data_IF_170436264324
#
_entry.id   IF_170436264324
#
_cell.length_a   1.000
_cell.length_b   1.000
_cell.length_c   1.000
_cell.angle_alpha   90.00
_cell.angle_beta   90.00
_cell.angle_gamma   90.00
#
_symmetry.space_group_name_H-M   'P 1'
#
loop_
_entity.id
_entity.type
_entity.pdbx_description
1 polymer ?
#
# COMPACT_ATOMS: atom_id res chain seq x y z
N UNK A 1 17.44 -6.74 1.82
CA UNK A 1 15.99 -5.64 1.52
C UNK A 1 15.97 -6.20 -0.68
N UNK A 2 14.98 -6.32 -1.29
CA UNK A 2 14.83 -5.70 -2.51
C UNK A 2 15.94 -4.84 -2.82
N UNK A 3 15.75 -3.70 -2.23
CA UNK A 3 16.15 -2.32 -2.32
C UNK A 3 17.71 -3.16 -3.25
N UNK A 4 18.48 -3.68 -2.16
CA UNK A 4 20.04 -3.64 -2.17
C UNK A 4 19.78 -4.66 -3.73
N UNK A 5 19.11 -5.78 -3.84
CA UNK A 5 18.98 -6.55 -5.00
C UNK A 5 18.57 -5.97 -6.50
N UNK A 6 17.84 -4.80 -6.15
CA UNK A 6 17.49 -3.93 -7.32
C UNK A 6 19.03 -3.25 -7.67
N UNK A 7 19.67 -2.42 -6.67
CA UNK A 7 20.59 -1.90 -6.89
C UNK A 7 21.78 -2.22 -6.82
N UNK A 8 22.12 -3.72 -6.80
CA UNK A 8 22.97 -4.99 -7.28
C UNK A 8 22.83 -5.17 -8.79
N UNK A 9 21.66 -5.48 -9.17
CA UNK A 9 21.53 -6.49 -10.08
C UNK A 9 21.46 -5.45 -11.28
N UNK A 10 20.60 -4.19 -11.26
CA UNK A 10 20.10 -3.44 -12.30
C UNK A 10 21.51 -2.52 -12.50
N UNK A 11 22.35 -2.29 -11.45
CA UNK A 11 23.88 -1.80 -11.69
C UNK A 11 24.86 -2.63 -12.58
N UNK A 12 24.68 -4.02 -12.61
CA UNK A 12 25.22 -5.02 -13.47
C UNK A 12 24.64 -4.89 -14.45
N UNK A 13 23.64 -4.47 -14.92
CA UNK A 13 23.18 -4.76 -16.31
C UNK A 13 24.32 -3.91 -17.10
N UNK A 14 24.20 -4.74 -18.88
CA UNK A 14 25.07 -3.84 -19.84
C UNK A 14 24.88 -2.08 -19.82
N UNK A 15 25.40 -1.29 -19.35
CA UNK A 15 25.59 0.42 -20.04
C UNK A 15 24.89 0.44 -21.35
N UNK A 16 25.10 -0.28 -22.62
CA UNK A 16 24.37 -0.01 -23.07
C UNK A 16 23.07 -0.37 -23.60
N UNK A 17 22.69 -1.31 -22.88
CA UNK A 17 21.13 -1.86 -23.23
C UNK A 17 20.22 -1.30 -22.35
N UNK A 18 20.60 -0.75 -21.08
CA UNK A 18 19.07 -0.73 -19.57
C UNK A 18 19.53 0.76 -18.77
N UNK A 19 19.33 2.16 -19.86
CA UNK A 19 19.28 3.32 -19.10
C UNK A 19 18.33 3.00 -18.09
N UNK A 20 17.23 2.59 -18.43
CA UNK A 20 16.26 2.70 -17.68
C UNK A 20 16.42 1.80 -16.23
N UNK A 21 16.90 0.76 -16.17
CA UNK A 21 17.21 -0.37 -15.37
C UNK A 21 18.25 1.01 -13.77
N UNK A 22 19.34 1.55 -14.75
CA UNK A 22 20.25 2.33 -14.14
C UNK A 22 20.10 3.63 -13.50
N UNK A 23 18.61 3.89 -14.00
CA UNK A 23 18.08 5.61 -13.43
C UNK A 23 17.33 4.93 -12.60
N UNK A 24 16.35 4.04 -12.35
CA UNK A 24 15.88 3.07 -11.26
C UNK A 24 16.78 2.59 -9.77
N UNK A 25 17.95 2.32 -10.52
CA UNK A 25 18.65 1.68 -9.58
C UNK A 25 19.32 2.91 -8.60
N UNK A 26 19.71 4.19 -9.18
CA UNK A 26 20.46 5.08 -8.67
C UNK A 26 19.23 6.36 -7.98
N UNK A 27 18.06 5.85 -8.37
CA UNK A 27 16.77 6.43 -7.63
C UNK A 27 16.53 5.63 -6.29
N UNK A 28 16.86 4.24 -6.41
CA UNK A 28 16.08 3.30 -5.39
C UNK A 28 17.58 3.73 -4.39
N UNK A 29 18.80 3.94 -4.72
CA UNK A 29 20.06 4.26 -3.99
C UNK A 29 20.03 5.18 -2.87
N UNK A 30 19.30 6.40 -3.21
CA UNK A 30 18.87 7.69 -2.64
C UNK A 30 17.67 7.57 -2.11
N UNK A 31 16.74 6.71 -2.37
CA UNK A 31 15.39 7.10 -1.62
C UNK A 31 15.55 6.53 0.01
N UNK A 32 15.12 7.55 0.52
CA UNK A 32 14.55 7.26 2.25
C UNK A 32 13.56 5.78 2.37
N UNK A 33 14.37 4.51 2.90
CA UNK A 33 14.08 3.25 2.54
C UNK A 33 12.80 2.91 4.08
N UNK A 34 11.69 2.34 3.78
CA UNK A 34 11.01 1.93 4.61
C UNK A 34 10.12 0.61 4.46
N UNK A 35 11.14 -0.52 5.48
CA UNK A 35 10.51 -1.88 5.02
C UNK A 35 8.93 -1.90 6.21
N UNK A 36 8.29 -2.53 5.68
CA UNK A 36 6.80 -2.57 6.54
C UNK A 36 6.81 -4.15 7.11
N UNK A 37 6.07 -4.42 8.28
CA UNK A 37 6.38 -4.80 9.32
C UNK A 37 4.91 -5.66 8.97
N UNK A 38 4.35 -6.57 9.51
CA UNK A 38 3.29 -7.62 9.31
C UNK A 38 2.19 -6.73 10.15
N UNK A 39 2.22 -5.93 11.37
CA UNK A 39 1.10 -5.01 11.68
C UNK A 39 1.37 -4.09 11.11
N UNK A 40 2.11 -3.24 10.34
CA UNK A 40 1.89 -2.24 9.75
C UNK A 40 0.98 -2.79 8.47
N UNK A 41 1.56 -3.54 8.03
CA UNK A 41 0.93 -4.49 6.83
C UNK A 41 -0.70 -4.60 7.25
N UNK A 42 -0.97 -5.03 8.05
CA UNK A 42 -2.43 -4.95 8.89
C UNK A 42 -3.13 -3.79 8.56
N UNK A 43 -2.21 -2.87 9.42
CA UNK A 43 -3.13 -1.51 9.75
C UNK A 43 -3.46 -0.98 8.30
N UNK A 44 -2.61 -1.34 6.74
CA UNK A 44 -2.84 -0.83 5.52
C UNK A 44 -3.91 -1.48 5.29
N UNK A 45 -3.91 -2.66 5.41
CA UNK A 45 -4.44 -3.61 4.73
C UNK A 45 -6.59 -3.04 5.43
N UNK A 46 -6.35 -2.95 6.75
CA UNK A 46 -7.92 -2.20 6.79
C UNK A 46 -8.22 -1.12 6.88
N UNK A 47 -7.13 0.20 6.19
CA UNK A 47 -7.20 1.00 5.60
C UNK A 47 -7.61 1.11 4.53
N UNK A 48 -7.37 0.23 3.77
CA UNK A 48 -7.44 0.15 2.16
C UNK A 48 -9.16 -0.43 2.10
N UNK A 49 -9.85 -0.75 2.82
CA UNK A 49 -10.86 -1.39 2.84
C UNK A 49 -12.04 -0.63 4.05
N UNK A 50 -11.90 0.70 4.38
CA UNK A 50 -12.35 1.36 5.22
C UNK A 50 -13.41 2.24 4.51
N UNK A 51 -14.19 2.90 5.18
CA UNK A 51 -15.20 3.75 4.89
C UNK A 51 -14.24 4.92 3.59
N UNK A 52 -14.69 5.07 2.55
CA UNK A 52 -14.64 5.73 1.42
C UNK A 52 -14.20 7.01 2.22
N UNK A 53 -15.76 7.77 2.90
CA UNK A 53 -15.59 9.30 3.22
C UNK A 53 -14.51 9.76 4.41
N UNK A 54 -14.42 8.00 4.83
CA UNK A 54 -12.85 8.46 6.00
C UNK A 54 -11.41 8.55 5.25
N UNK A 55 -11.50 7.98 3.91
CA UNK A 55 -10.25 7.80 3.11
C UNK A 55 -10.29 8.90 2.91
N UNK A 56 -11.10 9.78 1.79
CA UNK A 56 -11.73 11.08 1.41
C UNK A 56 -10.57 12.18 2.69
N UNK A 57 -11.69 12.01 3.46
CA UNK A 57 -11.59 13.13 4.86
C UNK A 57 -9.67 12.99 5.31
N UNK A 58 -9.03 11.63 5.04
CA UNK A 58 -8.11 11.64 5.45
C UNK A 58 -6.89 12.21 4.16
N UNK A 59 -7.23 12.39 3.11
CA UNK A 59 -6.12 12.45 2.09
C UNK A 59 -5.77 13.88 2.11
N UNK A 60 -6.31 14.86 2.34
CA UNK A 60 -5.76 16.27 2.81
C UNK A 60 -4.59 16.50 3.96
N UNK A 61 -4.58 15.29 4.69
CA UNK A 61 -3.37 15.37 5.48
C UNK A 61 -1.98 14.64 5.08
N UNK A 62 -1.95 13.75 4.25
CA UNK A 62 -1.15 13.05 3.57
C UNK A 62 0.11 13.62 2.89
N UNK A 63 1.11 13.80 3.10
CA UNK A 63 2.32 13.97 3.01
C UNK A 63 2.80 13.01 2.58
N UNK A 64 4.09 12.74 1.27
CA UNK A 64 5.53 12.06 1.32
C UNK A 64 6.65 13.16 2.13
N UNK A 65 6.79 12.30 3.39
CA UNK A 65 7.92 13.15 4.19
C UNK A 65 9.14 13.09 3.71
N UNK A 66 9.61 12.59 2.13
CA UNK A 66 10.75 12.54 1.35
C UNK A 66 10.69 12.74 0.02
N UNK A 67 11.39 13.78 -0.70
CA UNK A 67 11.29 13.62 -2.28
C UNK A 67 10.84 12.30 -2.96
N UNK A 68 12.00 11.51 -2.32
CA UNK A 68 12.55 9.85 -2.99
C UNK A 68 12.28 9.45 -1.57
N UNK A 69 10.92 7.74 -1.47
CA UNK A 69 10.77 6.94 -0.50
C UNK A 69 11.08 5.26 -0.60
N UNK A 70 11.42 4.74 -0.65
CA UNK A 70 11.00 3.49 -1.05
C UNK A 70 10.15 2.36 -0.31
N UNK A 71 9.33 1.93 -0.09
CA UNK A 71 8.18 0.95 0.29
C UNK A 71 8.81 -0.24 0.08
N UNK A 72 9.01 -1.15 0.79
CA UNK A 72 9.25 -2.56 0.81
C UNK A 72 8.51 -3.42 1.85
N UNK A 73 7.59 -4.94 1.42
CA UNK A 73 7.42 -5.78 1.86
C UNK A 73 7.74 -6.70 1.47
N UNK A 74 7.80 -8.58 2.17
CA UNK A 74 7.51 -9.23 1.87
C UNK A 74 5.83 -10.09 1.41
N UNK A 75 5.94 -10.74 1.14
CA UNK A 75 4.77 -11.76 0.59
C UNK A 75 4.14 -11.89 1.81
N UNK A 76 4.64 -13.16 2.57
CA UNK A 76 4.58 -13.56 3.54
C UNK A 76 3.99 -12.96 5.08
N UNK A 77 4.17 -11.81 5.35
CA UNK A 77 3.92 -10.94 6.40
C UNK A 77 2.78 -10.03 5.69
N UNK A 78 2.36 -10.08 4.09
CA UNK A 78 0.84 -9.20 3.35
C UNK A 78 -0.19 -10.28 3.59
N UNK A 79 0.70 -11.93 3.64
CA UNK A 79 -0.81 -12.97 4.13
C UNK A 79 -0.87 -13.38 5.37
N UNK A 80 0.42 -13.60 6.28
CA UNK A 80 -0.03 -13.37 8.02
C UNK A 80 -0.77 -12.29 7.90
N UNK A 81 -0.31 -10.48 7.67
CA UNK A 81 -1.52 -9.84 8.13
C UNK A 81 -2.61 -10.10 7.73
N UNK A 82 -3.35 -10.55 6.65
CA UNK A 82 -4.46 -11.17 5.99
C UNK A 82 -5.33 -11.87 6.77
N UNK A 83 -4.66 -13.37 6.97
CA UNK A 83 -4.76 -14.27 8.29
C UNK A 83 -5.30 -13.45 9.21
N UNK A 84 -4.47 -12.50 9.88
CA UNK A 84 -4.58 -12.06 11.56
C UNK A 84 -5.54 -10.98 11.42
N UNK A 85 -5.81 -10.02 10.23
CA UNK A 85 -7.36 -8.75 9.93
C UNK A 85 -7.89 -8.96 9.04
N UNK A 86 -8.03 -9.76 8.65
CA UNK A 86 -9.08 -10.13 7.51
C UNK A 86 -9.91 -11.46 7.60
N UNK A 87 -9.38 -12.19 8.10
CA UNK A 87 -10.15 -13.87 8.72
C UNK A 87 -9.99 -14.53 8.12
N UNK A 88 -10.95 -15.64 7.83
CA UNK A 88 -10.66 -17.15 7.08
C UNK A 88 -11.46 -16.77 5.56
N UNK A 89 -11.63 -15.90 4.84
CA UNK A 89 -11.73 -15.46 4.09
C UNK A 89 -11.10 -15.00 2.99
N UNK A 90 -9.76 -16.11 2.53
CA UNK A 90 -8.53 -14.89 1.75
C UNK A 90 -8.74 -14.95 0.55
N UNK A 91 -8.96 -13.59 0.10
CA UNK A 91 -9.08 -13.61 -1.42
C UNK A 91 -8.10 -14.22 -2.34
N UNK A 92 -8.18 -14.81 -3.04
CA UNK A 92 -7.70 -16.13 -3.96
C UNK A 92 -7.01 -14.95 -4.64
N UNK A 93 -5.33 -15.09 -3.96
CA UNK A 93 -4.31 -14.40 -4.82
C UNK A 93 -4.62 -14.56 -6.48
N UNK A 94 -4.24 -13.95 -7.06
CA UNK A 94 -3.93 -14.47 -8.53
C UNK A 94 -3.02 -15.17 -8.80
N UNK A 95 -3.15 -16.13 -10.22
CA UNK A 95 -2.09 -17.09 -10.27
C UNK A 95 -0.80 -16.16 -10.26
N UNK A 96 -0.73 -15.21 -10.38
CA UNK A 96 0.20 -14.36 -10.57
C UNK A 96 1.59 -13.52 -9.55
N UNK A 97 0.03 -13.14 -8.33
CA UNK A 97 0.39 -12.66 -7.19
C UNK A 97 0.83 -14.12 -6.19
N UNK A 98 0.36 -14.86 -6.42
CA UNK A 98 0.90 -16.12 -5.69
C UNK A 98 2.49 -16.56 -5.93
N UNK A 99 3.15 -16.20 -6.78
CA UNK A 99 4.32 -16.22 -6.97
C UNK A 99 5.41 -15.50 -6.43
N UNK A 100 4.59 -13.79 -6.11
CA UNK A 100 5.16 -12.79 -5.56
C UNK A 100 5.79 -13.06 -3.99
N UNK A 101 7.51 -13.23 -3.65
CA UNK A 101 8.52 -13.17 -2.85
C UNK A 101 8.07 -11.59 -2.08
N UNK A 102 8.39 -10.73 -2.92
CA UNK A 102 8.68 -9.24 -2.24
C UNK A 102 8.01 -8.56 -3.64
N UNK A 103 7.54 -7.18 -2.83
CA UNK A 103 7.33 -6.13 -3.40
C UNK A 103 7.99 -4.79 -2.62
N UNK A 104 8.39 -4.10 -3.79
CA UNK A 104 9.16 -2.86 -3.75
C UNK A 104 8.51 -1.56 -4.41
N UNK A 105 8.35 -0.45 -3.40
CA UNK A 105 7.70 0.48 -4.56
C UNK A 105 8.62 1.94 -4.09
N UNK A 106 9.19 1.93 -5.43
CA UNK A 106 9.74 3.54 -5.24
C UNK A 106 8.84 4.68 -5.44
N UNK A 107 8.93 5.57 -4.76
CA UNK A 107 8.00 6.64 -4.10
C UNK A 107 8.57 7.87 -4.63
N UNK A 108 8.05 8.91 -5.85
CA UNK A 108 8.63 10.28 -6.16
C UNK A 108 7.62 11.07 -5.99
N UNK A 109 8.03 12.78 -5.41
CA UNK A 109 7.16 13.35 -4.99
C UNK A 109 7.11 14.22 -6.55
N UNK A 110 5.91 14.74 -6.79
CA UNK A 110 5.72 15.58 -8.34
C UNK A 110 5.32 17.12 -7.52
N UNK A 111 6.25 17.71 -7.57
CA UNK A 111 6.14 19.64 -7.26
C UNK A 111 5.25 19.91 -6.44
N UNK A 112 4.71 18.99 -5.47
CA UNK A 112 3.73 19.30 -4.00
C UNK A 112 4.56 17.69 -3.00
N UNK A 113 4.15 17.81 -2.30
CA UNK A 113 4.42 17.14 -1.16
C UNK A 113 2.86 15.97 -1.09
N UNK A 114 1.89 16.31 -1.60
CA UNK A 114 0.64 15.40 -1.62
C UNK A 114 0.43 15.24 -2.90
N UNK A 115 1.46 15.17 -4.16
CA UNK A 115 1.08 14.23 -5.79
C UNK A 115 2.37 13.94 -5.52
N UNK A 116 2.31 12.31 -5.83
CA UNK A 116 3.58 11.60 -6.24
C UNK A 116 3.38 10.79 -6.86
N UNK A 117 4.27 9.70 -7.49
CA UNK A 117 4.24 8.50 -8.01
C UNK A 117 4.79 7.44 -7.74
N UNK A 118 4.17 6.13 -8.25
CA UNK A 118 4.66 5.25 -7.33
C UNK A 118 4.79 4.40 -8.51
N UNK A 119 6.61 3.55 -8.56
CA UNK A 119 7.31 2.72 -9.57
C UNK A 119 7.49 1.90 -8.73
N UNK A 120 6.45 0.60 -9.26
CA UNK A 120 6.76 -0.66 -8.52
C UNK A 120 7.89 -1.33 -9.00
N UNK A 121 8.39 -2.66 -8.42
CA UNK A 121 9.00 -3.78 -8.71
C UNK A 121 8.72 -4.92 -7.44
N UNK A 122 8.73 -6.10 -8.59
CA UNK A 122 8.63 -7.80 -7.92
C UNK A 122 9.85 -8.30 -8.07
N UNK A 123 10.05 -9.18 -7.09
CA UNK A 123 10.57 -10.00 -7.04
C UNK A 123 9.99 -11.88 -6.99
N UNK A 124 10.03 -12.38 -7.56
CA UNK A 124 9.28 -14.01 -7.79
C UNK A 124 9.89 -14.62 -6.60
N UNK A 125 8.71 -16.18 -6.96
CA UNK A 125 9.76 -16.66 -5.97
C UNK A 125 11.08 -17.92 -6.61
N UNK A 126 11.18 -17.63 -7.99
CA UNK A 126 11.85 -18.62 -8.10
C UNK A 126 13.25 -17.36 -8.68
N UNK A 127 13.25 -16.27 -7.92
CA UNK A 127 14.31 -15.30 -7.91
C UNK A 127 14.61 -14.32 -9.10
N UNK A 128 13.55 -14.35 -9.90
CA UNK A 128 13.40 -13.39 -11.03
C UNK A 128 13.12 -11.67 -10.83
N UNK A 129 12.75 -11.17 -10.78
CA UNK A 129 12.75 -9.70 -11.13
C UNK A 129 11.41 -8.97 -11.93
N UNK A 130 11.03 -8.64 -11.71
CA UNK A 130 10.51 -7.06 -13.03
C UNK A 130 9.90 -6.06 -12.82
N UNK A 131 10.46 -5.12 -13.53
CA UNK A 131 10.87 -3.73 -13.17
C UNK A 131 9.06 -3.34 -14.32
N UNK A 132 8.45 -2.84 -13.14
CA UNK A 132 7.06 -2.30 -14.50
C UNK A 132 7.51 -1.29 -15.39
N UNK A 133 6.83 -1.04 -16.37
CA UNK A 133 7.07 -0.36 -17.29
C UNK A 133 6.41 1.15 -16.78
N UNK A 134 5.43 0.59 -16.55
CA UNK A 134 3.98 1.76 -15.74
C UNK A 134 4.09 2.31 -14.71
N UNK A 135 3.60 3.24 -14.03
CA UNK A 135 4.13 3.67 -12.79
C UNK A 135 2.20 4.62 -12.67
N UNK A 136 1.79 4.54 -11.42
CA UNK A 136 0.69 5.09 -11.09
C UNK A 136 1.19 6.90 -10.07
N UNK A 137 0.08 7.49 -10.47
CA UNK A 137 0.50 9.03 -9.98
C UNK A 137 -0.76 8.91 -8.46
N UNK A 138 -0.93 9.74 -7.85
CA UNK A 138 -2.08 10.28 -7.26
C UNK A 138 -1.77 11.61 -6.49
N UNK A 139 -2.15 12.69 -6.42
CA UNK A 139 -2.64 13.72 -5.76
C UNK A 139 -3.94 13.85 -4.86
N UNK A 140 -3.16 14.29 -3.81
CA UNK A 140 -4.46 14.51 -2.54
C UNK A 140 -4.01 15.95 -2.26
N UNK A 141 -3.89 17.16 -2.86
CA UNK A 141 -4.33 18.13 -3.47
C UNK A 141 -5.54 18.97 -3.58
N UNK A 142 -5.93 20.04 -3.04
CA UNK A 142 -7.07 20.86 -3.48
C UNK A 142 -7.74 20.63 -5.05
N UNK A 143 -6.38 21.11 -6.10
CA UNK A 143 -6.71 20.70 -7.44
C UNK A 143 -6.53 19.49 -7.87
N UNK A 144 -6.92 19.36 -8.86
CA UNK A 144 -6.82 17.97 -10.03
C UNK A 144 -5.27 17.98 -10.44
N UNK A 145 -4.99 16.82 -10.51
CA UNK A 145 -3.85 17.05 -11.62
C UNK A 145 -4.12 17.37 -13.15
N UNK A 146 -3.06 18.23 -13.05
CA UNK A 146 -3.18 18.60 -14.80
C UNK A 146 -3.29 17.42 -15.41
N UNK A 147 -3.82 17.47 -16.60
CA UNK A 147 -3.86 16.46 -17.44
C UNK A 147 -2.70 16.00 -18.31
N UNK A 148 -2.15 15.23 -17.84
CA UNK A 148 -0.78 14.59 -17.63
C UNK A 148 -0.86 13.96 -19.34
N UNK A 149 0.08 13.58 -19.55
CA UNK A 149 -0.23 12.13 -20.98
C UNK A 149 -0.47 10.50 -20.25
N UNK A 150 -1.77 10.92 -19.31
CA UNK A 150 -2.56 9.84 -18.45
C UNK A 150 -3.14 9.45 -19.04
N UNK A 151 -3.46 8.09 -19.18
CA UNK A 151 -4.57 7.06 -19.95
C UNK A 151 -5.87 7.51 -19.09
N UNK A 152 -6.40 8.32 -18.70
CA UNK A 152 -7.71 8.58 -17.87
C UNK A 152 -8.93 7.62 -18.86
N UNK A 153 -8.70 6.00 -17.86
CA UNK A 153 -9.83 4.92 -18.08
C UNK A 153 -9.70 3.85 -17.57
N UNK A 154 -9.72 4.09 -15.91
CA UNK A 154 -9.63 3.18 -14.96
C UNK A 154 -11.31 3.84 -15.05
N UNK A 155 -12.26 3.33 -15.97
CA UNK A 155 -13.39 3.25 -15.66
C UNK A 155 -14.06 2.50 -15.10
N UNK A 156 -15.25 2.99 -14.62
CA UNK A 156 -16.47 2.04 -13.77
C UNK A 156 -16.29 0.50 -14.22
N UNK A 157 -15.87 0.80 -14.94
CA UNK A 157 -16.20 -0.84 -15.72
C UNK A 157 -14.88 -1.91 -15.38
N UNK A 158 -13.57 -1.97 -14.73
CA UNK A 158 -13.19 -2.51 -14.35
C UNK A 158 -13.45 -2.63 -12.40
N UNK A 159 -14.25 -1.79 -11.91
CA UNK A 159 -14.97 -1.73 -10.95
C UNK A 159 -15.47 -2.48 -10.32
N UNK A 160 -16.58 -2.58 -11.87
CA UNK A 160 -17.86 -3.29 -11.72
C UNK A 160 -16.98 -4.95 -11.61
N UNK A 161 -16.01 -4.85 -12.50
CA UNK A 161 -15.56 -6.71 -12.58
C UNK A 161 -14.74 -6.87 -11.25
N UNK A 162 -14.48 -5.95 -10.77
CA UNK A 162 -13.75 -6.29 -9.08
C UNK A 162 -14.72 -6.34 -8.54
N UNK A 163 -16.00 -5.78 -8.48
CA UNK A 163 -17.42 -5.98 -7.39
C UNK A 163 -17.93 -7.50 -7.49
N UNK A 164 -17.82 -7.99 -9.25
CA UNK A 164 -18.18 -9.48 -9.75
C UNK A 164 -16.93 -10.20 -9.33
N UNK A 165 -15.90 -10.21 -9.08
CA UNK A 165 -14.72 -11.23 -8.78
C UNK A 165 -14.75 -10.77 -7.29
N UNK A 166 -15.25 -9.81 -6.49
CA UNK A 166 -14.67 -10.24 -4.76
C UNK A 166 -16.06 -10.17 -4.32
N UNK A 167 -17.08 -10.17 -4.37
CA UNK A 167 -18.39 -9.68 -4.16
C UNK A 167 -18.91 -11.17 -3.47
N UNK A 168 -18.33 -12.23 -3.74
CA UNK A 168 -17.97 -13.67 -2.82
C UNK A 168 -17.41 -13.47 -1.66
N UNK A 169 -17.00 -12.46 -1.08
CA UNK A 169 -15.55 -12.48 -0.32
C UNK A 169 -16.41 -11.72 0.89
N UNK A 170 -15.82 -11.32 2.30
CA UNK A 170 -16.59 -10.07 3.24
C UNK A 170 -16.13 -9.26 2.44
N UNK A 171 -15.44 -8.57 2.68
CA UNK A 171 -14.48 -7.10 1.37
C UNK A 171 -15.13 -6.72 0.40
N UNK A 172 -15.72 -7.90 -0.51
CA UNK A 172 -16.38 -7.30 -1.11
C UNK A 172 -17.89 -6.82 -0.84
N UNK A 173 -18.26 -7.94 -0.26
CA UNK A 173 -20.36 -7.69 0.84
C UNK A 173 -19.51 -6.19 1.16
N UNK A 174 -18.47 -5.99 1.64
CA UNK A 174 -18.88 -4.59 2.61
C UNK A 174 -18.28 -3.89 1.85
N UNK A 175 -17.44 -3.30 0.45
CA UNK A 175 -17.59 -2.36 -0.57
C UNK A 175 -18.95 -1.99 -0.81
N UNK A 176 -19.63 -3.41 -1.04
CA UNK A 176 -21.12 -3.30 -1.49
C UNK A 176 -21.81 -2.53 -1.01
N UNK A 177 -21.94 -2.92 0.20
CA UNK A 177 -23.09 -2.21 0.99
C UNK A 177 -22.23 -0.59 1.31
N UNK A 178 -21.44 -0.22 1.54
CA UNK A 178 -20.85 1.08 1.22
C UNK A 178 -21.17 1.52 0.24
N UNK A 179 -21.14 1.11 -1.35
CA UNK A 179 -22.02 2.30 -2.27
C UNK A 179 -23.06 1.86 -2.87
N UNK A 180 -23.91 1.43 -1.58
CA UNK A 180 -25.47 1.37 -2.02
C UNK A 180 -25.69 2.67 -1.31
N UNK A 181 -24.72 3.08 -0.35
CA UNK A 181 -24.85 4.45 -0.21
C UNK A 181 -24.48 5.79 -1.04
N UNK A 182 -24.90 6.71 -1.39
CA UNK A 182 -24.69 7.62 -2.62
C UNK A 182 -23.46 8.26 -1.68
N UNK A 183 -23.52 8.84 -1.12
CA UNK A 183 -22.89 9.34 -0.07
C UNK A 183 -21.36 9.17 -0.35
N UNK A 184 -21.05 7.83 0.11
CA UNK A 184 -19.97 6.09 0.10
C UNK A 184 -19.81 6.13 -1.31
N UNK A 185 -20.64 6.09 -2.24
CA UNK A 185 -20.27 5.85 -3.54
C UNK A 185 -19.40 7.38 -4.25
N UNK A 186 -19.81 8.15 -4.06
CA UNK A 186 -19.47 9.64 -4.33
C UNK A 186 -17.97 9.89 -4.04
N UNK A 187 -17.70 9.51 -2.44
CA UNK A 187 -16.52 9.55 -1.96
C UNK A 187 -15.83 9.08 -2.34
N UNK A 188 -15.87 7.41 -2.58
CA UNK A 188 -15.22 6.41 -3.95
C UNK A 188 -15.16 6.94 -4.63
N UNK A 189 -15.71 7.53 -5.54
CA UNK A 189 -15.44 7.92 -6.97
C UNK A 189 -14.40 8.83 -7.22
N UNK A 190 -14.69 10.35 -5.89
CA UNK A 190 -13.62 10.74 -5.37
C UNK A 190 -12.41 10.56 -5.48
N UNK A 191 -12.39 9.47 -4.75
CA UNK A 191 -10.99 8.80 -4.18
C UNK A 191 -10.20 8.21 -5.18
N UNK A 192 -11.01 7.22 -6.02
CA UNK A 192 -10.76 6.78 -6.88
C UNK A 192 -10.10 7.83 -8.22
N UNK A 193 -10.51 9.18 -8.41
CA UNK A 193 -10.51 10.28 -9.49
C UNK A 193 -9.15 10.88 -8.98
N UNK A 194 -8.42 10.03 -7.61
CA UNK A 194 -6.92 11.01 -7.24
C UNK A 194 -5.93 10.00 -7.84
N UNK A 195 -6.10 8.92 -8.67
CA UNK A 195 -4.93 8.09 -9.04
C UNK A 195 -5.22 7.61 -10.21
N UNK A 196 -4.17 7.97 -11.35
CA UNK A 196 -4.13 7.37 -12.30
C UNK A 196 -2.62 6.93 -12.49
N UNK A 197 -2.57 6.84 -14.00
CA UNK A 197 -0.90 6.37 -14.46
C UNK A 197 -0.51 6.75 -15.66
N UNK A 198 1.28 6.33 -15.26
CA UNK A 198 1.24 6.10 -17.10
C UNK A 198 3.09 5.96 -17.18
N UNK A 199 3.45 6.30 -18.37
CA UNK A 199 5.28 5.40 -18.55
C UNK A 199 5.80 5.74 -18.06
N UNK A 200 6.95 5.00 -17.26
CA UNK A 200 7.73 5.24 -16.32
C UNK A 200 8.71 7.15 -16.89
N UNK A 201 9.01 7.39 -16.38
CA UNK A 201 9.33 8.68 -16.87
C UNK A 201 11.10 8.18 -17.75
N UNK A 202 11.71 7.54 -16.55
CA UNK A 202 13.26 7.28 -17.13
C UNK A 202 12.98 6.14 -18.82
N UNK A 203 11.47 5.43 -18.78
CA UNK A 203 11.50 5.02 -19.85
C UNK A 203 10.72 5.64 -21.05
N UNK A 204 10.18 6.59 -20.89
CA UNK A 204 9.58 7.81 -21.31
C UNK A 204 10.54 8.59 -22.22
N UNK A 205 11.89 9.42 -21.11
CA UNK A 205 13.07 9.16 -21.74
C UNK A 205 14.21 8.88 -22.84
N UNK A 206 13.98 7.47 -22.65
CA UNK A 206 14.86 6.65 -23.34
C UNK A 206 13.94 6.41 -24.69
N UNK A 207 12.53 6.29 -24.68
CA UNK A 207 11.85 6.42 -25.86
C UNK A 207 11.93 7.38 -26.47
N UNK A 208 12.35 8.97 -25.95
CA UNK A 208 12.22 9.49 -26.59
C UNK A 208 13.85 10.16 -27.12
N UNK A 209 14.68 10.05 -26.38
CA UNK A 209 15.76 9.52 -27.15
C UNK A 209 16.17 8.59 -28.25
N UNK A 210 15.34 7.86 -29.02
CA UNK A 210 15.11 6.96 -29.81
C UNK A 210 14.46 6.84 -30.80
N UNK A 211 13.44 8.17 -30.70
CA UNK A 211 12.40 8.83 -31.83
C UNK A 211 11.33 8.16 -31.49
N UNK A 212 10.77 7.07 -30.63
CA UNK A 212 10.01 6.55 -30.66
C UNK A 212 9.08 7.45 -29.26
N UNK A 213 7.53 7.69 -29.97
CA UNK A 213 6.36 7.82 -29.08
C UNK A 213 5.90 6.85 -27.88
N UNK A 214 5.96 7.18 -26.74
CA UNK A 214 5.44 6.82 -25.49
C UNK A 214 4.46 5.69 -25.46
N UNK A 215 3.47 6.10 -26.29
CA UNK A 215 2.25 5.32 -26.36
C UNK A 215 2.36 4.01 -27.16
N UNK A 216 3.45 3.71 -27.52
CA UNK A 216 3.94 2.03 -28.46
C UNK A 216 3.86 1.62 -26.72
N UNK A 217 4.33 1.90 -25.51
CA UNK A 217 4.36 1.06 -24.31
C UNK A 217 2.74 0.85 -24.26
N UNK A 218 2.05 1.97 -23.62
CA UNK A 218 0.51 1.72 -23.36
C UNK A 218 0.16 0.19 -24.70
N UNK A 219 0.42 0.75 -25.84
CA UNK A 219 -0.59 -0.39 -26.74
C UNK A 219 0.35 -2.01 -26.77
N UNK A 220 1.05 -2.53 -26.07
CA UNK A 220 1.58 -3.84 -25.70
C UNK A 220 0.70 -4.70 -24.69
N UNK A 221 0.28 -5.95 -25.07
CA UNK A 221 -0.55 -6.77 -24.74
C UNK A 221 0.06 -6.85 -22.95
N UNK A 222 1.25 -6.56 -22.37
CA UNK A 222 1.20 -6.60 -21.52
C UNK A 222 0.84 -5.03 -20.34
N UNK A 223 0.13 -4.25 -21.16
CA UNK A 223 0.03 -3.32 -20.77
C UNK A 223 -1.43 -2.98 -19.70
N UNK A 224 -1.99 -4.13 -20.38
CA UNK A 224 -3.49 -4.15 -19.15
C UNK A 224 -2.66 -4.55 -17.50
N UNK A 225 -1.64 -5.62 -17.39
CA UNK A 225 -1.21 -6.18 -16.75
C UNK A 225 -0.17 -4.73 -15.31
N UNK A 226 0.54 -4.26 -16.64
CA UNK A 226 1.33 -3.39 -15.66
C UNK A 226 0.47 -2.31 -15.34
N UNK A 227 -0.90 -1.97 -16.25
CA UNK A 227 -1.51 -0.76 -15.76
C UNK A 227 -1.97 -0.59 -14.46
N UNK A 228 -2.36 -2.22 -14.01
CA UNK A 228 -2.79 -2.90 -13.46
C UNK A 228 -2.03 -2.79 -12.06
N UNK A 229 -1.24 -3.17 -11.64
CA UNK A 229 -0.36 -3.06 -11.32
C UNK A 229 0.52 -1.73 -10.69
N UNK A 230 0.63 -0.50 -12.03
CA UNK A 230 0.88 0.59 -11.70
C UNK A 230 -0.24 1.26 -10.35
N UNK A 231 -1.35 0.76 -10.90
CA UNK A 231 -2.89 1.32 -10.11
C UNK A 231 -2.96 0.58 -8.66
N UNK A 232 -2.73 -0.44 -8.65
CA UNK A 232 -2.38 -1.08 -7.50
C UNK A 232 -1.06 -0.36 -6.69
N UNK A 233 -0.06 -0.48 -7.35
CA UNK A 233 0.94 0.05 -6.55
C UNK A 233 1.03 1.67 -5.78
N UNK A 234 0.30 2.50 -6.62
CA UNK A 234 -0.41 3.86 -6.32
C UNK A 234 -1.10 3.64 -4.96
N UNK A 235 -2.29 2.96 -5.14
CA UNK A 235 -3.15 2.74 -3.60
C UNK A 235 -2.15 2.09 -2.24
N UNK A 236 -1.52 1.57 -2.42
CA UNK A 236 -0.73 0.94 -1.73
C UNK A 236 0.25 1.74 -1.26
N UNK A 237 0.48 2.74 -1.86
CA UNK A 237 1.72 3.93 -1.48
C UNK A 237 0.98 4.59 -1.10
N UNK A 238 -0.62 4.99 -1.43
CA UNK A 238 -1.49 5.65 -0.60
C UNK A 238 -1.54 5.60 0.85
N UNK A 239 -1.52 4.26 1.40
CA UNK A 239 -2.06 3.56 2.47
C UNK A 239 -0.60 3.84 3.41
N UNK A 240 0.35 3.28 2.78
CA UNK A 240 2.00 3.32 3.50
C UNK A 240 1.90 4.88 3.94
N UNK A 241 1.88 5.96 3.19
CA UNK A 241 1.62 7.45 3.11
C UNK A 241 0.84 8.09 4.70
N UNK A 242 0.03 7.02 4.82
CA UNK A 242 -1.42 7.54 6.03
C UNK A 242 -0.44 6.92 6.88
N UNK A 243 0.00 5.82 6.99
CA UNK A 243 0.72 5.74 8.30
C UNK A 243 1.55 6.63 8.48
N UNK A 244 2.54 6.65 7.89
CA UNK A 244 3.74 8.24 7.70
C UNK A 244 2.98 9.19 8.20
N UNK A 245 1.85 9.67 8.24
CA UNK A 245 1.47 10.61 8.65
C UNK A 245 0.68 10.52 9.88
N UNK A 246 0.34 9.35 10.54
CA UNK A 246 0.01 9.22 11.86
C UNK A 246 0.28 10.02 12.98
N UNK A 247 -0.23 10.63 13.60
CA UNK A 247 0.03 11.71 14.89
C UNK A 247 0.62 10.90 16.01
N UNK A 248 -0.61 9.08 16.02
CA UNK A 248 0.24 7.74 17.37
C UNK A 248 0.02 6.43 16.17
N UNK A 249 0.67 5.51 16.84
CA UNK A 249 0.20 4.23 16.38
C UNK A 249 1.37 3.97 15.66
N UNK A 250 2.06 4.19 15.44
CA UNK A 250 3.18 4.04 14.74
C UNK A 250 4.76 4.18 15.18
N UNK A 251 5.50 2.80 15.09
CA UNK A 251 7.17 3.33 15.66
C UNK A 251 7.54 3.17 14.26
N UNK A 252 9.00 4.33 14.46
CA UNK A 252 10.14 3.78 13.10
C UNK A 252 11.02 3.71 13.58
N UNK A 253 11.15 2.50 13.59
CA UNK A 253 13.31 2.24 14.06
C UNK A 253 13.94 2.19 12.53
N UNK A 254 15.32 3.17 12.89
CA UNK A 254 16.17 2.92 12.31
C UNK A 254 17.25 2.17 12.07
N UNK A 255 17.66 1.17 10.98
CA UNK A 255 18.58 0.07 10.74
C UNK A 255 19.38 0.42 10.11
N UNK A 256 20.64 1.41 10.46
CA UNK A 256 21.86 1.25 9.89
C UNK A 256 22.89 0.78 10.75
N UNK A 257 24.05 0.17 9.74
CA UNK A 257 25.43 0.14 10.74
C UNK A 257 25.53 -1.42 11.15
N UNK A 258 24.75 -2.34 10.95
CA UNK A 258 24.84 -3.29 11.41
C UNK A 258 25.86 -4.22 10.97
N UNK A 259 26.90 -4.43 11.48
CA UNK A 259 28.64 -4.67 11.04
C UNK A 259 28.41 -6.26 10.77
N UNK A 260 27.33 -6.87 11.98
CA UNK A 260 27.67 -8.30 12.12
C UNK A 260 26.62 -8.98 10.53
N UNK A 261 25.50 -8.12 10.81
CA UNK A 261 25.27 -8.52 8.81
C UNK A 261 26.05 -8.12 7.89
N UNK A 262 26.74 -7.03 7.51
CA UNK A 262 27.91 -6.47 6.70
C UNK A 262 28.39 -7.43 6.60
N UNK A 263 29.62 -8.05 7.60
CA UNK A 263 30.34 -9.52 7.61
C UNK A 263 30.08 -10.08 7.05
N UNK A 264 28.88 -10.97 7.53
CA UNK A 264 28.37 -12.16 6.73
C UNK A 264 27.78 -11.66 5.53
N UNK A 265 27.38 -10.35 4.60
CA UNK A 265 27.35 -10.00 3.44
C UNK A 265 28.50 -10.32 2.30
N UNK A 266 29.31 -10.03 3.51
CA UNK A 266 31.20 -9.36 2.59
C UNK A 266 31.33 -11.14 2.34
N UNK A 267 31.09 -11.95 3.28
CA UNK A 267 31.50 -13.42 3.31
C UNK A 267 31.17 -14.28 2.16
N UNK A 268 29.74 -13.49 1.66
CA UNK A 268 28.53 -14.17 1.21
C UNK A 268 29.25 -13.24 -0.78
N UNK A 269 29.83 -12.46 -0.66
CA UNK A 269 30.03 -11.58 -1.85
C UNK A 269 28.98 -10.50 -2.25
N UNK A 270 28.48 -10.07 -1.36
CA UNK A 270 27.04 -9.32 -1.10
C UNK A 270 27.91 -7.99 -0.61
N UNK A 271 27.05 -6.72 -1.63
CA UNK A 271 27.29 -5.12 -0.83
C UNK A 271 26.79 -4.98 0.59
N UNK A 272 27.49 -4.17 1.66
CA UNK A 272 26.84 -4.21 2.65
C UNK A 272 25.07 -3.60 2.45
N UNK A 273 24.10 -3.98 3.42
CA UNK A 273 22.90 -3.80 3.31
C UNK A 273 23.20 -2.13 3.24
N UNK A 274 22.00 -1.55 2.21
CA UNK A 274 21.41 -0.20 2.47
C UNK A 274 20.83 0.58 3.78
N UNK A 275 21.07 1.22 4.56
CA UNK A 275 20.49 2.05 5.57
C UNK A 275 18.79 1.87 5.09
N UNK A 276 17.85 1.41 6.23
CA UNK A 276 16.85 1.46 6.49
C UNK A 276 15.97 1.67 7.41
N UNK A 277 14.29 2.06 7.54
CA UNK A 277 14.03 2.16 8.53
C UNK A 277 12.83 1.30 8.49
N UNK A 278 12.49 0.21 9.71
CA UNK A 278 11.68 -0.35 9.91
C UNK A 278 9.93 0.63 10.63
N UNK A 279 8.72 -0.06 9.86
CA UNK A 279 7.61 0.54 10.31
C UNK A 279 6.95 -0.19 10.98
N UNK A 280 6.61 -0.15 11.95
CA UNK A 280 5.88 -1.18 12.82
C UNK A 280 5.00 -0.59 13.67
N UNK A 281 3.70 -1.31 14.27
CA UNK A 281 2.48 -0.98 14.87
C UNK A 281 2.78 -0.38 16.22
N UNK A 282 3.00 0.91 16.81
CA UNK A 282 2.96 0.95 18.31
C UNK A 282 1.33 0.82 18.29
N UNK A 283 1.33 -0.88 19.12
CA UNK A 283 0.55 -1.14 20.17
C UNK A 283 1.11 -1.19 21.74
N UNK A 284 0.30 -0.51 22.33
CA UNK A 284 0.81 -0.54 23.74
C UNK A 284 0.41 -1.37 24.45
N UNK A 285 1.13 -2.10 24.86
CA UNK A 285 1.26 -4.05 25.48
C UNK A 285 -0.13 -3.59 26.34
N UNK A 286 -0.56 -2.76 26.98
CA UNK A 286 -1.61 -3.00 27.66
C UNK A 286 -2.47 -2.61 27.07
N UNK A 287 -2.79 -2.22 25.27
CA UNK A 287 -4.13 -2.63 24.79
C UNK A 287 -4.49 -4.25 24.20
N UNK A 288 -3.12 -4.75 24.42
CA UNK A 288 -3.09 -6.47 24.06
C UNK A 288 -3.64 -7.28 25.62
N UNK A 289 -3.54 -6.80 26.37
CA UNK A 289 -3.88 -7.16 27.75
C UNK A 289 -5.15 -6.41 28.48
N UNK A 290 -5.96 -5.14 28.10
CA UNK A 290 -7.06 -4.36 27.93
C UNK A 290 -8.20 -5.38 27.47
N UNK A 291 -7.88 -5.79 26.63
CA UNK A 291 -9.10 -6.98 25.62
C UNK A 291 -9.05 -7.92 26.68
N UNK A 292 -8.42 -8.48 27.53
CA UNK A 292 -8.82 -9.64 28.77
C UNK A 292 -9.20 -8.96 29.92
N UNK A 293 -9.27 -7.71 30.39
CA UNK A 293 -9.06 -6.95 31.80
C UNK A 293 -9.76 -6.17 32.04
N UNK A 294 -10.67 -5.29 31.25
CA UNK A 294 -11.30 -3.75 31.02
C UNK A 294 -12.74 -4.19 30.27
N UNK A 295 -13.94 -4.89 30.60
CA UNK A 295 -15.26 -4.09 30.88
C UNK A 295 -15.15 -2.90 31.81
N UNK A 296 -16.48 -1.88 31.10
CA UNK A 296 -16.91 -0.96 32.11
C UNK A 296 -16.07 0.52 31.94
N UNK A 297 -16.66 1.40 30.73
CA UNK A 297 -17.19 1.88 31.12
C UNK A 297 -18.12 3.15 29.91
N UNK A 298 -19.31 3.10 29.58
CA UNK A 298 -20.09 3.66 28.80
C UNK A 298 -21.69 3.51 29.08
N UNK A 299 -22.62 3.56 29.80
CA UNK A 299 -23.78 4.13 29.25
C UNK A 299 -25.06 3.49 28.37
N UNK A 300 -24.78 1.98 27.71
CA UNK A 300 -25.54 1.38 27.38
C UNK A 300 -25.43 -0.18 27.44
N UNK A 301 -27.01 -0.56 27.76
CA UNK A 301 -27.03 -1.47 28.38
C UNK A 301 -26.99 -2.50 26.71
N UNK A 302 -25.77 -2.94 26.59
CA UNK A 302 -25.21 -3.56 24.77
C UNK A 302 -24.22 -5.00 25.69
N UNK A 303 -24.31 -5.94 24.96
CA UNK A 303 -23.28 -7.00 24.77
C UNK A 303 -22.24 -6.57 24.24
N UNK A 304 -21.10 -7.13 25.05
CA UNK A 304 -19.35 -6.82 25.03
C UNK A 304 -19.42 -7.33 23.42
N UNK A 305 -18.89 -6.57 22.44
CA UNK A 305 -18.03 -6.65 21.21
C UNK A 305 -16.53 -6.43 21.17
N UNK A 306 -16.14 -6.93 20.19
CA UNK A 306 -14.90 -6.64 19.43
C UNK A 306 -14.84 -4.89 18.32
N UNK A 307 -14.25 -3.90 19.02
CA UNK A 307 -14.63 -3.26 17.97
C UNK A 307 -13.28 -2.63 17.17
N UNK A 308 -13.08 -3.33 15.45
CA UNK A 308 -11.96 -3.05 15.10
C UNK A 308 -11.33 -1.67 14.87
N UNK A 309 -10.13 -1.57 14.80
CA UNK A 309 -9.10 -0.47 15.01
C UNK A 309 -9.53 0.21 13.47
N UNK A 310 -9.09 1.51 13.44
CA UNK A 310 -10.04 2.62 12.26
C UNK A 310 -9.22 3.66 12.33
N UNK A 311 -8.96 4.45 11.53
CA UNK A 311 -8.77 6.26 11.37
C UNK A 311 -9.47 6.95 12.06
N UNK A 312 -9.15 7.86 12.63
CA UNK A 312 -9.91 8.64 13.40
C UNK A 312 -9.61 10.25 12.58
N UNK A 313 -9.93 11.04 11.95
CA UNK A 313 -9.63 11.90 11.61
C UNK A 313 -10.34 13.44 12.42
N UNK A 314 -9.31 13.94 12.83
CA UNK A 314 -9.67 15.62 13.21
C UNK A 314 -8.53 16.43 12.70
N UNK A 315 -9.20 17.83 12.99
CA UNK A 315 -8.50 19.33 13.14
C UNK A 315 -6.94 19.18 12.74
N UNK A 316 -6.15 18.16 13.62
CA UNK A 316 -5.29 17.99 14.85
C UNK A 316 -4.01 17.05 13.58
N UNK A 317 -4.93 16.36 12.38
CA UNK A 317 -3.98 15.53 12.04
C UNK A 317 -5.22 14.23 11.92
N UNK A 318 -4.41 12.63 11.22
CA UNK A 318 -4.79 11.28 11.49
C UNK A 318 -4.26 11.18 12.39
N UNK A 319 -5.19 9.57 13.79
CA UNK A 319 -5.26 9.47 14.09
C UNK A 319 -4.92 7.93 13.99
N UNK A 320 -4.81 6.77 14.51
CA UNK A 320 -4.55 5.23 14.83
C UNK A 320 -5.83 5.19 15.94
N UNK A 321 -7.11 5.12 15.81
CA UNK A 321 -8.06 4.23 17.28
C UNK A 321 -7.77 2.75 17.31
N UNK A 322 -7.01 2.20 17.84
CA UNK A 322 -6.53 0.65 18.22
C UNK A 322 -7.96 -0.20 18.46
N UNK A 323 -7.58 -1.13 18.10
CA UNK A 323 -9.13 -2.20 18.60
C UNK A 323 -9.42 -2.09 20.24
N UNK A 324 -10.71 -2.28 20.21
CA UNK A 324 -10.75 -2.29 21.90
C UNK A 324 -12.16 -2.91 22.14
N UNK A 325 -12.24 -3.50 23.03
CA UNK A 325 -14.05 -3.77 23.52
C UNK A 325 -14.58 -2.76 23.97
N UNK A 326 -16.16 -2.97 23.55
CA UNK A 326 -17.49 -2.31 23.95
C UNK A 326 -18.35 -3.11 24.44
N UNK A 327 -19.18 -2.15 25.47
CA UNK A 327 -20.30 -3.40 26.32
C UNK A 327 -19.99 -3.48 27.27
N UNK A 328 -20.48 -4.52 27.90
CA UNK A 328 -20.80 -4.95 29.35
C UNK A 328 -20.51 -6.68 29.10
N UNK A 329 -19.09 -7.05 29.50
CA UNK A 329 -18.81 -8.29 29.39
C UNK A 329 -20.22 -9.63 30.32
N UNK A 330 -20.57 -9.09 31.27
CA UNK A 330 -21.21 -9.48 32.07
C UNK A 330 -23.05 -9.80 31.63
N UNK A 331 -23.46 -9.14 29.75
CA UNK A 331 -24.12 -9.10 29.65
C UNK A 331 -23.67 -10.25 28.16
N UNK A 332 -23.39 -10.89 28.34
CA UNK A 332 -22.34 -11.93 27.41
C UNK A 332 -21.88 -11.58 25.83
N UNK A 333 -21.66 -11.88 25.37
CA UNK A 333 -20.46 -11.44 23.95
C UNK A 333 -21.82 -11.69 22.81
N UNK A 334 -21.39 -10.34 22.04
CA UNK A 334 -22.46 -9.95 20.95
C UNK A 334 -21.71 -11.04 19.51
N UNK A 335 -22.25 -12.50 19.97
CA UNK A 335 -21.38 -13.01 18.77
C UNK A 335 -22.76 -12.60 17.19
N UNK A 336 -22.16 -12.05 16.31
CA UNK A 336 -22.42 -11.66 15.26
C UNK A 336 -23.38 -12.90 14.65
N UNK A 337 -24.11 -13.37 15.19
CA UNK A 337 -25.09 -14.69 14.07
C UNK A 337 -25.34 -13.66 13.09
N UNK A 338 -24.40 -14.24 11.72
CA UNK A 338 -25.14 -14.39 10.27
C UNK A 338 -25.94 -14.82 9.79
N UNK A 339 -27.50 -14.55 9.74
CA UNK A 339 -28.52 -15.33 9.81
C UNK A 339 -28.66 -14.90 7.98
N UNK A 340 -28.55 -16.28 7.04
CA UNK A 340 -27.68 -16.23 5.45
C UNK A 340 -29.59 -16.30 5.42
N UNK A 341 -29.71 -14.97 4.85
CA UNK A 341 -31.63 -15.45 3.90
C UNK A 341 -31.42 -16.15 2.85
N UNK A 342 -32.63 -17.10 2.64
CA UNK A 342 -32.51 -17.82 0.94
C UNK A 342 -32.54 -16.54 0.04
#
# INVERSE_FOLDING_TARGET
MLADDVVQRLRSADPNQNAVCRAFAEHVARAQRFVLTTEALGMTQTLAYGRPTTLISAMGSIRSPYPLTWFEHAQDDVDEARRRYDGDDPRPLSAHESCIRRTGILVQTLGSERAYRAMPVVQFADGRMRLMLHCGTADFGDDPLPPGPCVTGYSELRQQDWYRETGHTEIGRRMARYLADDAEREAHMAFLGRFDYAVMPMTAEVLRARGLPPDIVTGLPSAGEDVNFALWAVREVAKNLVILNLRNGVEIRDVSGDERAARLRRRLGRPPLLDHKVLTLRMPRHVVRLGEERGGDGDAEMQAHWVRGHLKVRRTGIYWWSHHFRGDPSLGMADKTYVMRP
#
